data_IF_997396277417
#
_entry.id   IF_997396277417
#
_cell.length_a   1.000
_cell.length_b   1.000
_cell.length_c   1.000
_cell.angle_alpha   90.00
_cell.angle_beta   90.00
_cell.angle_gamma   90.00
#
_symmetry.space_group_name_H-M   'P 1'
#
loop_
_entity.id
_entity.type
_entity.pdbx_description
1 polymer ?
#
# COMPACT_ATOMS: atom_id res chain seq x y z
N UNK A 1 28.41 -36.22 57.14
CA UNK A 1 28.85 -36.01 55.57
C UNK A 1 27.48 -35.65 54.54
N UNK A 2 26.81 -34.51 54.38
CA UNK A 2 26.36 -34.20 53.79
C UNK A 2 26.63 -33.06 52.92
N UNK A 3 27.09 -33.23 51.42
CA UNK A 3 27.59 -32.14 50.70
C UNK A 3 27.11 -32.51 48.97
N UNK A 4 26.49 -31.92 48.47
CA UNK A 4 26.33 -32.07 46.52
C UNK A 4 25.92 -32.92 46.07
N UNK A 5 24.21 -33.00 46.55
CA UNK A 5 23.31 -33.14 45.48
C UNK A 5 22.91 -31.90 44.75
N UNK A 6 23.77 -31.30 43.83
CA UNK A 6 22.93 -30.42 42.90
C UNK A 6 23.82 -30.73 41.64
N UNK A 7 23.45 -31.95 40.66
CA UNK A 7 23.31 -32.04 39.63
C UNK A 7 22.03 -32.42 38.82
N UNK A 8 20.91 -31.26 39.62
CA UNK A 8 19.70 -31.25 38.87
C UNK A 8 19.78 -30.26 37.65
N UNK A 9 19.49 -30.81 36.43
CA UNK A 9 18.66 -29.52 35.58
C UNK A 9 19.20 -28.82 35.14
N UNK A 10 20.09 -28.78 34.25
CA UNK A 10 20.70 -27.55 32.97
C UNK A 10 21.13 -28.34 31.76
N UNK A 11 20.32 -29.61 31.43
CA UNK A 11 20.82 -30.57 30.81
C UNK A 11 19.53 -30.21 29.17
N UNK A 12 18.23 -30.30 29.54
CA UNK A 12 17.31 -30.82 28.87
C UNK A 12 16.46 -29.49 28.25
N UNK A 13 17.24 -28.38 28.17
CA UNK A 13 16.91 -26.82 27.26
C UNK A 13 16.96 -27.88 25.67
N UNK A 14 15.77 -28.19 24.89
CA UNK A 14 15.90 -28.09 23.63
C UNK A 14 16.30 -26.92 22.91
N UNK A 15 17.11 -27.23 21.60
CA UNK A 15 17.35 -26.08 21.46
C UNK A 15 16.15 -25.06 20.39
N UNK A 16 15.68 -24.27 20.95
CA UNK A 16 14.71 -23.19 20.33
C UNK A 16 15.24 -23.39 19.27
N UNK A 17 14.73 -23.66 18.19
CA UNK A 17 15.22 -23.23 16.58
C UNK A 17 14.20 -22.00 16.28
N UNK A 18 14.84 -20.72 16.97
CA UNK A 18 14.66 -19.95 16.40
C UNK A 18 14.06 -19.74 14.41
N UNK A 19 13.00 -20.14 14.19
CA UNK A 19 12.65 -20.16 12.51
C UNK A 19 12.55 -18.93 12.77
N UNK A 20 13.62 -17.61 12.46
CA UNK A 20 13.58 -17.30 11.85
C UNK A 20 12.95 -17.34 10.53
N UNK A 21 11.74 -17.34 10.21
CA UNK A 21 11.03 -17.47 9.35
C UNK A 21 11.66 -16.24 8.75
N UNK A 22 12.79 -16.11 7.18
CA UNK A 22 13.29 -15.38 6.51
C UNK A 22 11.23 -14.94 5.39
N UNK A 23 10.26 -14.44 5.96
CA UNK A 23 9.40 -14.02 5.66
C UNK A 23 9.53 -12.88 4.24
N UNK A 24 10.25 -13.48 3.33
CA UNK A 24 10.53 -13.01 1.77
C UNK A 24 9.73 -12.42 1.42
N UNK A 25 9.35 -10.90 1.72
CA UNK A 25 8.51 -9.83 1.56
C UNK A 25 7.84 -10.42 0.36
N UNK A 26 5.77 -11.13 0.84
CA UNK A 26 4.95 -10.69 0.16
C UNK A 26 4.57 -9.40 -0.71
N UNK A 27 5.28 -9.33 -1.94
CA UNK A 27 4.64 -8.40 -2.88
C UNK A 27 3.74 -9.11 -4.23
N UNK A 28 3.02 -8.35 -3.84
CA UNK A 28 1.41 -8.32 -4.57
C UNK A 28 1.85 -6.71 -5.84
N UNK A 29 1.79 -7.46 -7.25
CA UNK A 29 1.36 -6.44 -8.27
C UNK A 29 0.26 -6.32 -7.94
N UNK A 30 -0.20 -4.98 -7.99
CA UNK A 30 -1.71 -4.48 -8.00
C UNK A 30 -2.30 -3.91 -9.37
N UNK A 31 -3.85 -5.02 -9.18
CA UNK A 31 -3.90 -5.06 -10.63
C UNK A 31 -5.31 -3.71 -10.35
N UNK A 32 -5.20 -2.99 -11.18
CA UNK A 32 -6.52 -2.29 -10.92
C UNK A 32 -7.27 -2.62 -12.43
N UNK A 33 -7.90 -3.75 -12.26
CA UNK A 33 -8.89 -4.54 -12.86
C UNK A 33 -10.45 -4.37 -13.16
N UNK A 34 -10.83 -4.17 -11.74
CA UNK A 34 -12.18 -3.85 -11.74
C UNK A 34 -12.61 -2.71 -12.16
N UNK A 35 -14.02 -2.83 -12.33
CA UNK A 35 -14.94 -1.84 -12.35
C UNK A 35 -15.67 -1.38 -10.68
N UNK A 36 -15.34 0.17 -10.34
CA UNK A 36 -16.24 0.88 -9.32
C UNK A 36 -17.87 -0.13 -8.88
N UNK A 37 -17.33 -0.37 -7.91
CA UNK A 37 -19.02 -0.52 -7.01
C UNK A 37 -19.25 0.69 -6.74
N UNK A 38 -20.65 0.95 -6.38
CA UNK A 38 -21.69 1.94 -5.84
C UNK A 38 -21.10 3.06 -4.36
N UNK A 39 -20.26 2.48 -3.56
CA UNK A 39 -20.15 2.78 -2.89
C UNK A 39 -18.70 3.38 -2.96
N UNK A 40 -17.54 2.65 -4.34
CA UNK A 40 -16.41 3.71 -4.50
C UNK A 40 -16.56 4.40 -5.57
N UNK A 41 -17.90 4.71 -6.18
CA UNK A 41 -18.28 5.97 -6.84
C UNK A 41 -18.48 6.79 -5.87
N UNK A 42 -19.38 6.87 -5.24
CA UNK A 42 -19.85 7.71 -4.17
C UNK A 42 -18.27 8.04 -3.27
N UNK A 43 -17.50 7.57 -2.92
CA UNK A 43 -16.36 8.23 -2.19
C UNK A 43 -15.19 8.65 -3.46
N UNK A 44 -15.21 8.39 -4.61
CA UNK A 44 -14.44 8.99 -5.91
C UNK A 44 -15.43 10.59 -6.22
N UNK A 45 -16.73 10.37 -6.16
CA UNK A 45 -17.77 11.60 -6.27
C UNK A 45 -16.92 12.61 -5.11
N UNK A 46 -16.86 12.48 -3.61
CA UNK A 46 -16.90 13.03 -2.27
C UNK A 46 -15.04 13.55 -2.58
N UNK A 47 -14.20 12.58 -2.73
CA UNK A 47 -12.87 13.10 -2.43
C UNK A 47 -12.16 13.35 -3.53
N UNK A 48 -12.63 13.26 -5.01
CA UNK A 48 -11.76 13.47 -6.42
C UNK A 48 -12.76 14.41 -6.70
N UNK A 49 -13.89 14.55 -6.43
CA UNK A 49 -14.39 15.69 -7.42
C UNK A 49 -14.07 16.86 -8.48
N UNK A 50 -13.00 17.62 -8.12
CA UNK A 50 -12.10 18.06 -8.89
C UNK A 50 -11.32 17.87 -9.80
N UNK A 51 -10.70 16.60 -9.83
CA UNK A 51 -10.11 15.44 -10.98
C UNK A 51 -11.31 15.06 -11.76
N UNK A 52 -12.53 14.80 -11.19
CA UNK A 52 -13.58 14.57 -12.29
C UNK A 52 -14.04 15.73 -13.43
N UNK A 53 -14.30 16.98 -12.40
CA UNK A 53 -14.58 18.66 -12.95
C UNK A 53 -13.30 18.34 -14.05
N UNK A 54 -12.21 18.15 -13.87
CA UNK A 54 -11.01 18.73 -14.58
C UNK A 54 -11.38 17.87 -16.10
N UNK A 55 -11.34 16.40 -15.77
CA UNK A 55 -11.55 15.71 -16.28
C UNK A 55 -12.68 16.13 -17.80
N UNK A 56 -13.68 16.65 -16.96
CA UNK A 56 -14.76 16.51 -17.96
C UNK A 56 -15.20 17.96 -18.40
N UNK A 57 -14.00 19.30 -18.23
CA UNK A 57 -14.19 20.15 -18.57
C UNK A 57 -13.11 20.36 -19.57
N UNK A 58 -12.16 18.99 -20.02
CA UNK A 58 -11.27 18.74 -20.85
C UNK A 58 -11.95 18.11 -22.02
N UNK A 59 -13.28 17.54 -22.12
CA UNK A 59 -14.11 16.42 -22.58
C UNK A 59 -13.37 15.04 -22.68
N UNK A 60 -12.78 14.88 -22.06
CA UNK A 60 -12.03 13.75 -21.29
C UNK A 60 -12.26 13.08 -19.96
N UNK A 61 -13.68 12.32 -20.11
CA UNK A 61 -13.94 12.01 -18.60
C UNK A 61 -12.79 10.93 -18.49
N UNK A 62 -12.95 10.71 -16.55
CA UNK A 62 -11.67 9.54 -16.19
C UNK A 62 -12.68 8.54 -16.31
N UNK A 63 -11.79 7.01 -16.91
CA UNK A 63 -12.13 6.10 -15.96
C UNK A 63 -11.44 5.76 -14.72
N UNK A 64 -12.35 5.39 -13.96
CA UNK A 64 -12.40 5.05 -12.67
C UNK A 64 -12.00 3.31 -12.25
N UNK A 65 -10.81 3.07 -11.97
CA UNK A 65 -10.40 1.37 -11.90
C UNK A 65 -9.62 1.24 -10.36
N UNK A 66 -10.28 0.06 -10.12
CA UNK A 66 -10.10 -0.45 -8.78
C UNK A 66 -9.17 -1.60 -8.20
N UNK A 67 -8.22 -1.23 -7.51
CA UNK A 67 -8.07 -2.67 -7.19
C UNK A 67 -8.13 -2.89 -5.40
N UNK A 68 -8.63 -3.92 -4.75
CA UNK A 68 -8.96 -4.38 -3.61
C UNK A 68 -8.24 -5.42 -2.67
N UNK A 69 -7.47 -4.84 -2.02
CA UNK A 69 -6.30 -5.97 -0.81
C UNK A 69 -6.10 -5.75 0.91
N UNK A 70 -6.64 -7.07 1.25
CA UNK A 70 -6.91 -7.08 2.46
C UNK A 70 -7.47 -5.72 3.45
N UNK A 71 -8.81 -5.39 3.03
CA UNK A 71 -9.41 -4.49 3.60
C UNK A 71 -8.80 -2.85 2.91
N UNK A 72 -7.99 -3.27 2.34
CA UNK A 72 -7.64 -1.23 1.29
C UNK A 72 -8.21 -1.87 -0.30
N UNK A 73 -8.68 -0.50 -0.09
CA UNK A 73 -9.12 -0.13 -1.35
C UNK A 73 -8.50 1.20 -2.18
N UNK A 74 -8.02 0.07 -3.43
CA UNK A 74 -6.61 1.37 -4.18
C UNK A 74 -8.08 2.03 -5.42
N UNK A 75 -7.67 3.28 -5.25
CA UNK A 75 -8.87 3.88 -6.74
C UNK A 75 -8.07 4.51 -7.33
N UNK A 76 -7.79 4.65 -8.44
CA UNK A 76 -6.89 4.89 -9.42
C UNK A 76 -7.81 5.91 -10.68
N UNK A 77 -7.73 7.03 -10.87
CA UNK A 77 -8.31 8.24 -11.80
C UNK A 77 -7.90 8.07 -13.16
N UNK A 78 -8.24 7.81 -14.08
CA UNK A 78 -7.00 7.47 -15.82
C UNK A 78 -7.99 8.75 -16.25
N UNK A 79 -7.27 9.47 -16.25
CA UNK A 79 -7.58 10.24 -17.98
C UNK A 79 -6.54 11.38 -18.36
N UNK A 80 -6.19 11.37 -19.54
CA UNK A 80 -5.56 12.31 -20.65
C UNK A 80 -5.14 13.46 -19.48
N UNK A 81 -6.23 14.27 -19.64
CA UNK A 81 -6.55 15.28 -19.00
C UNK A 81 -6.15 15.90 -17.40
N UNK A 82 -6.35 14.14 -16.31
CA UNK A 82 -5.80 14.70 -14.86
C UNK A 82 -4.25 14.17 -15.00
N UNK A 83 -3.81 13.11 -15.63
CA UNK A 83 -2.35 12.45 -15.45
C UNK A 83 -1.22 13.05 -15.78
N UNK A 84 -0.10 13.03 -15.35
CA UNK A 84 0.85 13.99 -15.19
C UNK A 84 1.86 13.04 -16.51
N UNK A 85 1.95 13.35 -17.63
CA UNK A 85 3.11 12.16 -18.43
C UNK A 85 4.43 11.75 -17.40
N UNK A 86 4.81 12.70 -15.97
CA UNK A 86 5.99 12.71 -15.76
C UNK A 86 5.62 11.80 -14.24
N UNK A 87 4.25 12.59 -13.37
CA UNK A 87 3.66 12.22 -12.50
C UNK A 87 3.19 11.31 -12.07
N UNK A 88 1.85 10.68 -13.34
CA UNK A 88 1.71 9.82 -13.12
C UNK A 88 -0.18 9.92 -13.00
N UNK A 89 -1.02 9.09 -12.89
CA UNK A 89 -2.20 9.26 -12.09
C UNK A 89 -2.75 9.80 -10.95
N UNK A 90 -4.01 10.26 -10.40
CA UNK A 90 -4.00 10.06 -9.46
C UNK A 90 -4.75 9.22 -8.92
N UNK A 91 -3.80 8.60 -7.36
CA UNK A 91 -4.69 7.91 -6.83
C UNK A 91 -5.13 7.73 -5.59
N UNK A 92 -5.91 7.51 -5.04
CA UNK A 92 -6.55 7.14 -3.78
C UNK A 92 -6.48 5.88 -3.21
N UNK A 93 -6.51 5.79 -1.76
CA UNK A 93 -6.17 4.62 -1.04
C UNK A 93 -7.18 4.85 0.16
N UNK A 94 -8.31 3.88 0.14
CA UNK A 94 -9.07 4.03 1.32
C UNK A 94 -8.37 2.58 2.51
N UNK A 95 -9.32 3.36 3.85
CA UNK A 95 -9.28 2.05 4.23
C UNK A 95 -10.89 1.52 4.59
N UNK A 96 -11.55 2.93 4.90
CA UNK A 96 -12.79 2.56 5.21
C UNK A 96 -13.07 3.64 4.51
N UNK A 97 -14.02 3.19 2.86
CA UNK A 97 -14.91 4.55 1.83
C UNK A 97 -15.75 5.71 2.35
N UNK A 98 -15.72 5.02 3.63
CA UNK A 98 -16.70 6.43 3.89
C UNK A 98 -16.33 7.56 5.08
N UNK A 99 -14.99 7.16 5.33
CA UNK A 99 -13.78 8.25 5.77
C UNK A 99 -12.83 8.63 4.55
N UNK A 100 -12.19 9.79 4.74
CA UNK A 100 -11.29 10.50 4.10
C UNK A 100 -9.73 9.37 3.52
N UNK A 101 -9.72 9.45 2.13
CA UNK A 101 -8.10 8.35 1.66
C UNK A 101 -6.88 8.54 2.56
N UNK A 102 -6.69 7.79 3.72
CA UNK A 102 -5.82 7.15 4.04
C UNK A 102 -4.27 7.82 3.26
N UNK A 103 -3.94 7.60 2.10
CA UNK A 103 -3.26 8.33 1.22
C UNK A 103 -4.04 8.67 0.01
N UNK A 104 -3.45 10.35 -0.37
CA UNK A 104 -3.55 10.79 -1.66
C UNK A 104 -2.58 10.96 -2.45
N UNK A 105 -2.55 10.29 -3.48
CA UNK A 105 -1.28 10.55 -4.21
C UNK A 105 -1.20 10.18 -5.85
N UNK A 106 -0.46 10.05 -6.92
CA UNK A 106 -0.21 9.88 -7.98
C UNK A 106 0.73 8.64 -7.97
N UNK A 107 0.54 7.44 -9.12
CA UNK A 107 0.75 6.03 -9.11
C UNK A 107 0.66 6.04 -10.74
N UNK A 108 1.53 5.33 -11.13
CA UNK A 108 0.88 4.21 -12.88
C UNK A 108 0.69 3.46 -12.29
N UNK A 109 0.57 1.85 -13.58
CA UNK A 109 -0.27 0.95 -12.99
C UNK A 109 0.86 0.02 -11.99
N UNK A 110 2.24 0.40 -11.69
CA UNK A 110 3.36 -0.05 -11.58
C UNK A 110 3.13 -0.64 -9.66
N UNK A 111 2.16 -0.22 -9.08
CA UNK A 111 2.06 -0.28 -7.67
C UNK A 111 2.23 -1.55 -7.10
N UNK A 112 3.63 -1.58 -6.04
CA UNK A 112 3.04 -2.65 -5.06
C UNK A 112 2.67 -2.56 -4.10
N UNK A 113 2.21 -3.54 -3.18
CA UNK A 113 1.73 -4.15 -1.65
C UNK A 113 3.05 -4.81 -1.59
N UNK A 114 3.64 -4.43 -0.42
CA UNK A 114 4.64 -4.99 0.33
C UNK A 114 4.06 -5.30 1.80
N UNK A 115 3.53 -6.59 2.20
CA UNK A 115 3.58 -7.21 3.89
C UNK A 115 4.61 -7.22 4.26
N UNK A 116 4.67 -6.21 5.68
CA UNK A 116 5.78 -6.77 6.01
C UNK A 116 5.06 -6.62 7.69
N UNK A 117 5.34 -7.74 8.12
CA UNK A 117 4.43 -8.04 9.17
C UNK A 117 2.86 -7.92 9.02
N UNK A 118 2.73 -6.44 10.19
CA UNK A 118 1.18 -5.88 10.45
C UNK A 118 1.15 -5.09 9.27
N UNK A 119 2.51 -4.18 8.83
CA UNK A 119 2.52 -2.72 7.91
C UNK A 119 2.14 -3.50 6.70
N UNK A 120 1.45 -2.44 5.97
CA UNK A 120 0.80 -3.23 4.37
C UNK A 120 1.79 -1.27 3.97
N UNK A 121 2.61 -1.69 2.72
CA UNK A 121 3.34 -0.76 2.02
C UNK A 121 2.80 -0.87 1.16
N UNK A 122 2.73 0.42 0.58
CA UNK A 122 2.41 0.89 -1.28
C UNK A 122 3.49 1.40 -1.81
N UNK A 123 4.50 0.47 -2.27
CA UNK A 123 5.19 0.78 -3.20
C UNK A 123 5.00 1.32 -4.61
N UNK A 124 5.31 2.91 -4.47
CA UNK A 124 4.93 3.41 -6.23
C UNK A 124 6.21 3.41 -6.43
N UNK A 125 6.28 3.77 -7.76
CA UNK A 125 7.76 3.93 -9.10
C UNK A 125 7.18 4.37 -9.82
N UNK A 126 8.06 5.47 -9.79
CA UNK A 126 7.95 6.55 -10.67
C UNK A 126 9.16 6.51 -11.58
N UNK A 127 9.43 6.11 -12.68
CA UNK A 127 10.80 6.41 -13.70
C UNK A 127 11.53 5.59 -12.57
N UNK A 128 12.61 6.48 -12.15
CA UNK A 128 13.98 6.48 -11.55
C UNK A 128 13.41 6.52 -10.10
N UNK A 129 12.46 7.13 -9.33
CA UNK A 129 12.29 7.54 -8.16
C UNK A 129 11.38 6.17 -7.64
N UNK A 130 11.51 5.78 -6.24
CA UNK A 130 11.02 4.77 -5.46
C UNK A 130 10.49 5.23 -4.40
N UNK A 131 9.41 5.56 -4.09
CA UNK A 131 8.71 6.13 -2.74
C UNK A 131 7.32 4.65 -2.17
N UNK A 132 7.64 4.74 -0.73
CA UNK A 132 7.12 3.69 0.23
C UNK A 132 6.32 4.29 0.90
N UNK A 133 4.99 4.05 0.87
CA UNK A 133 3.98 4.91 1.69
C UNK A 133 3.52 3.72 2.45
N UNK A 134 4.07 3.36 4.07
CA UNK A 134 3.44 2.93 5.10
C UNK A 134 1.72 2.92 5.22
N UNK A 135 0.85 1.88 4.89
CA UNK A 135 -0.51 2.37 5.58
C UNK A 135 -0.66 1.67 7.20
N UNK A 136 -0.78 2.71 8.21
CA UNK A 136 -0.83 2.13 9.40
C UNK A 136 -2.46 1.66 9.42
N UNK A 137 -1.82 0.91 10.75
CA UNK A 137 -3.24 0.37 11.58
C UNK A 137 -4.87 1.23 11.73
N UNK A 138 -4.00 2.89 11.89
CA UNK A 138 -4.74 4.07 11.86
C UNK A 138 -3.89 4.88 11.77
N UNK A 139 -5.36 6.26 11.09
CA UNK A 139 -4.17 7.56 10.92
C UNK A 139 -3.87 7.26 9.41
N UNK A 140 -2.88 8.53 9.34
CA UNK A 140 -2.79 8.35 7.42
C UNK A 140 -1.48 8.12 7.38
N UNK A 141 -1.41 7.49 5.87
CA UNK A 141 0.20 6.50 5.28
C UNK A 141 1.05 8.12 5.53
N UNK A 142 2.19 7.53 6.07
CA UNK A 142 3.45 8.25 5.77
C UNK A 142 4.45 7.47 4.63
N UNK A 143 4.71 8.40 3.82
CA UNK A 143 5.29 8.22 2.84
C UNK A 143 7.32 8.69 3.02
N UNK A 144 7.93 7.81 2.30
CA UNK A 144 9.35 8.40 2.39
C UNK A 144 10.10 7.58 1.12
N UNK A 145 10.57 8.79 0.22
CA UNK A 145 11.83 8.32 -0.86
C UNK A 145 12.53 6.71 -0.28
N UNK A 146 12.92 5.99 -0.98
CA UNK A 146 13.62 4.68 -0.87
C UNK A 146 14.71 4.89 -1.28
N UNK A 147 15.58 5.33 -0.79
CA UNK A 147 17.10 5.34 -1.10
C UNK A 147 17.67 4.49 -2.13
N UNK A 148 17.97 4.96 -3.58
CA UNK A 148 18.76 3.66 -4.44
C UNK A 148 19.72 3.24 -3.36
N UNK A 149 19.86 2.04 -3.26
CA UNK A 149 21.06 1.36 -2.67
C UNK A 149 22.08 1.35 -3.92
N UNK A 150 23.45 2.66 -4.44
CA UNK A 150 24.08 2.73 -5.20
C UNK A 150 24.30 0.90 -5.24
N UNK A 151 24.43 0.12 -7.01
CA UNK A 151 24.71 -0.82 -7.34
C UNK A 151 26.22 -0.56 -7.60
#
# INVERSE_FOLDING_TARGET
>A
MLRLAILALVLLLPPAIAQAEAIEGNRIFVEFAYDPSEPELVAVRKHAAKHLAKANAAGRPARISVARYRGNTLISLESVAICDRVKACPLLVFRDLTARPILETTAFQNVLLEYRGNDVYVVIRLWDDLKECRLPPQGMARCKPVAKKKS
#
